data_IF_574825010558
#
_entry.id   IF_574825010558
#
_cell.length_a   1.000
_cell.length_b   1.000
_cell.length_c   1.000
_cell.angle_alpha   90.00
_cell.angle_beta   90.00
_cell.angle_gamma   90.00
#
_symmetry.space_group_name_H-M   'P 1'
#
loop_
_entity.id
_entity.type
_entity.pdbx_description
1 polymer ?
#
# COMPACT_ATOMS: atom_id res chain seq x y z
N UNK A 1 8.31 -16.17 3.22
CA UNK A 1 7.11 -16.79 3.39
C UNK A 1 6.36 -15.54 2.95
N UNK A 2 5.47 -15.28 1.61
CA UNK A 2 4.95 -14.54 1.30
C UNK A 2 3.43 -14.36 2.31
N UNK A 3 2.82 -13.21 2.86
CA UNK A 3 1.67 -13.31 3.78
C UNK A 3 0.60 -12.17 2.82
N UNK A 4 1.33 -11.97 1.79
CA UNK A 4 0.15 -10.69 1.13
C UNK A 4 -0.64 -12.06 0.11
N UNK A 5 -1.79 -11.59 0.12
CA UNK A 5 -2.78 -12.09 -0.84
C UNK A 5 -3.11 -10.89 -2.33
N UNK A 6 -1.82 -11.40 -3.04
CA UNK A 6 -1.67 -10.53 -4.43
C UNK A 6 -0.49 -9.56 -4.13
N UNK A 7 -0.75 -8.58 -4.59
CA UNK A 7 0.46 -6.94 -4.42
C UNK A 7 -0.57 -6.22 -4.27
N UNK A 8 0.70 -5.39 -3.00
CA UNK A 8 -0.72 -4.34 -2.38
C UNK A 8 -0.87 -2.95 -3.70
N UNK A 9 -1.92 -2.26 -3.40
CA UNK A 9 -2.74 -1.73 -4.40
C UNK A 9 -2.92 -0.14 -4.13
N UNK A 10 -2.69 0.70 -5.18
CA UNK A 10 -2.58 2.33 -4.61
C UNK A 10 -4.20 2.93 -4.97
N UNK A 11 -4.70 3.68 -4.82
CA UNK A 11 -6.04 4.16 -5.71
C UNK A 11 -6.19 5.34 -5.39
N UNK A 12 -6.74 6.46 -6.44
CA UNK A 12 -7.09 7.43 -5.72
C UNK A 12 -8.32 7.56 -4.75
N UNK A 13 -8.20 8.56 -3.92
CA UNK A 13 -9.26 8.50 -3.21
C UNK A 13 -9.44 9.98 -2.56
N UNK A 14 -10.90 10.44 -2.11
CA UNK A 14 -10.68 11.95 -1.27
C UNK A 14 -10.29 11.64 -0.01
N UNK A 15 -9.77 13.07 -0.26
CA UNK A 15 -9.00 12.86 1.22
C UNK A 15 -9.65 13.27 2.38
N UNK A 16 -10.69 12.78 2.46
CA UNK A 16 -11.55 12.58 3.68
C UNK A 16 -11.45 11.34 3.99
N UNK A 17 -10.86 10.44 3.15
CA UNK A 17 -10.88 8.98 3.37
C UNK A 17 -12.22 8.15 2.86
N UNK A 18 -12.21 6.84 2.98
CA UNK A 18 -13.84 5.98 2.62
C UNK A 18 -13.20 4.79 1.98
N UNK A 19 -14.06 4.19 1.78
CA UNK A 19 -14.21 2.76 0.87
C UNK A 19 -14.25 2.89 -0.57
N UNK A 20 -12.71 2.99 -0.90
CA UNK A 20 -12.96 3.26 -2.54
C UNK A 20 -12.70 1.97 -3.49
N UNK A 21 -13.66 1.63 -4.52
CA UNK A 21 -13.32 0.68 -5.38
C UNK A 21 -12.44 1.07 -5.88
N UNK A 22 -11.28 -0.38 -6.21
CA UNK A 22 -9.87 -0.03 -6.60
C UNK A 22 -10.02 0.10 -8.01
N UNK A 23 -9.88 1.46 -8.53
CA UNK A 23 -9.36 1.15 -9.85
C UNK A 23 -7.17 1.37 -10.05
N UNK A 24 -6.76 0.16 -10.15
CA UNK A 24 -5.75 -0.46 -9.09
C UNK A 24 -4.57 0.02 -9.92
N UNK A 25 -3.36 0.58 -9.48
CA UNK A 25 -2.48 1.21 -9.55
C UNK A 25 -1.90 -0.06 -9.20
N UNK A 26 -1.42 -0.92 -10.05
CA UNK A 26 0.07 -1.85 -9.18
C UNK A 26 0.88 -1.05 -8.15
N UNK A 27 1.36 -1.19 -7.09
CA UNK A 27 2.38 -0.64 -6.62
C UNK A 27 3.22 -1.46 -6.93
N UNK A 28 4.89 -1.12 -7.88
CA UNK A 28 5.76 -1.80 -8.03
C UNK A 28 6.82 -1.49 -6.12
N UNK A 29 7.29 -2.46 -5.86
CA UNK A 29 8.20 -2.77 -4.79
C UNK A 29 9.64 -1.93 -4.90
N UNK A 30 10.30 -0.91 -4.31
CA UNK A 30 11.28 -0.22 -4.33
C UNK A 30 12.92 -1.08 -4.63
N UNK A 31 13.09 -1.52 -5.38
CA UNK A 31 14.15 -2.96 -5.66
C UNK A 31 13.24 -4.12 -5.36
N UNK A 32 13.66 -5.04 -5.48
CA UNK A 32 13.54 -6.51 -5.55
C UNK A 32 13.74 -6.45 -3.53
N UNK A 33 12.87 -5.52 -3.36
CA UNK A 33 12.85 -5.38 -1.37
C UNK A 33 11.30 -5.55 -1.28
N UNK A 34 10.73 -6.83 -1.50
CA UNK A 34 9.35 -6.67 -0.96
C UNK A 34 8.65 -6.14 0.53
N UNK A 35 7.37 -7.09 1.20
CA UNK A 35 7.46 -7.07 2.59
C UNK A 35 8.89 -7.69 3.25
N UNK A 36 9.05 -7.23 4.33
CA UNK A 36 9.71 -7.49 5.09
C UNK A 36 9.31 -7.69 6.93
N UNK A 37 9.70 -8.77 7.40
CA UNK A 37 9.14 -8.86 8.76
C UNK A 37 10.28 -8.59 9.56
N UNK A 38 10.15 -8.06 10.70
CA UNK A 38 11.06 -8.23 12.20
C UNK A 38 10.06 -8.24 12.95
N UNK A 39 11.07 -10.08 13.48
CA UNK A 39 10.39 -10.46 14.79
C UNK A 39 11.05 -10.06 15.66
N UNK A 40 11.63 -8.70 16.16
CA UNK A 40 12.36 -7.94 17.34
C UNK A 40 11.37 -7.10 17.89
N UNK A 41 10.96 -6.84 17.05
CA UNK A 41 10.21 -5.48 16.88
C UNK A 41 8.40 -6.23 16.38
N UNK A 42 8.13 -7.02 16.24
CA UNK A 42 7.01 -7.35 15.31
C UNK A 42 6.49 -6.55 14.78
N UNK A 43 7.03 -5.99 13.59
CA UNK A 43 6.65 -5.01 12.57
C UNK A 43 7.34 -5.68 11.38
N UNK A 44 5.92 -5.01 10.19
CA UNK A 44 6.22 -5.34 8.84
C UNK A 44 6.60 -4.28 7.95
N UNK A 45 7.65 -3.90 7.63
CA UNK A 45 7.88 -2.62 6.46
C UNK A 45 8.16 -2.93 5.16
N UNK A 46 7.28 -1.92 4.47
CA UNK A 46 6.66 -2.18 3.20
C UNK A 46 7.08 -1.01 2.47
N UNK A 47 8.39 -1.32 1.26
CA UNK A 47 8.60 -0.18 0.76
C UNK A 47 8.50 -0.05 -0.95
N UNK A 48 7.06 1.17 -0.95
CA UNK A 48 6.86 0.55 -2.18
C UNK A 48 7.15 1.81 -3.15
N UNK A 49 7.21 1.78 -4.80
CA UNK A 49 7.39 3.33 -5.30
C UNK A 49 6.06 4.13 -5.43
N UNK A 50 6.55 5.15 -5.53
CA UNK A 50 5.61 6.56 -5.96
C UNK A 50 5.83 6.98 -7.14
N UNK A 51 4.56 7.97 -7.99
CA UNK A 51 5.24 8.85 -8.93
C UNK A 51 5.07 10.15 -8.60
N UNK A 52 6.18 10.54 -8.87
CA UNK A 52 6.26 12.25 -8.66
C UNK A 52 5.42 13.08 -9.13
N UNK A 53 4.59 12.07 -9.94
CA UNK A 53 3.39 13.13 -10.38
C UNK A 53 2.10 13.41 -9.54
N UNK A 54 2.03 11.82 -8.68
CA UNK A 54 1.24 12.07 -8.17
C UNK A 54 1.12 13.50 -7.38
N UNK A 55 -0.40 13.73 -6.95
CA UNK A 55 -0.51 14.69 -6.40
C UNK A 55 -2.29 14.59 -5.35
N UNK A 56 -3.19 14.94 -4.34
CA UNK A 56 -3.81 15.18 -3.87
C UNK A 56 -3.91 13.57 -3.13
N UNK A 57 -5.23 12.53 -2.66
CA UNK A 57 -5.03 11.98 -1.88
C UNK A 57 -5.07 10.49 -2.29
N UNK A 58 -4.24 9.33 -1.98
CA UNK A 58 -4.61 8.40 -2.68
C UNK A 58 -4.87 7.21 -1.30
N UNK A 59 -5.14 6.10 -1.09
CA UNK A 59 -5.38 4.92 -0.14
C UNK A 59 -4.25 3.73 -1.24
N UNK A 60 -3.86 3.43 0.17
CA UNK A 60 -2.97 2.10 0.38
C UNK A 60 -3.73 1.21 0.51
N UNK A 61 -3.68 -0.07 -0.06
CA UNK A 61 -4.50 -1.09 0.03
C UNK A 61 -3.30 -2.38 0.06
N UNK A 62 -3.38 -2.91 1.67
CA UNK A 62 -2.90 -4.27 1.68
C UNK A 62 -3.76 -5.83 1.69
N UNK A 63 -3.36 -6.87 0.50
CA UNK A 63 -4.70 -7.68 1.14
C UNK A 63 -3.47 -9.11 2.12
N UNK A 64 -4.06 -9.89 3.05
CA UNK A 64 -3.73 -10.96 3.54
C UNK A 64 -3.76 -11.88 3.23
N UNK A 65 -3.74 -12.81 3.46
CA UNK A 65 -3.71 -14.57 3.26
C UNK A 65 -4.85 -15.05 3.96
N UNK A 66 -4.66 -14.32 5.13
CA UNK A 66 -6.22 -14.52 6.47
C UNK A 66 -7.27 -13.44 5.96
N UNK A 67 -7.41 -12.87 4.66
CA UNK A 67 -8.60 -12.44 4.49
C UNK A 67 -8.89 -10.79 5.07
N UNK A 68 -7.73 -10.93 5.72
CA UNK A 68 -7.85 -9.50 6.40
C UNK A 68 -7.23 -8.35 4.88
N UNK A 69 -7.37 -7.29 5.42
CA UNK A 69 -7.01 -5.51 4.16
C UNK A 69 -6.58 -4.91 5.14
N UNK A 70 -5.60 -3.86 5.70
CA UNK A 70 -4.89 -2.87 5.80
C UNK A 70 -5.11 -2.37 4.88
N UNK A 71 -5.15 -0.93 5.40
CA UNK A 71 -5.19 0.67 4.57
C UNK A 71 -4.47 1.83 4.90
N UNK A 72 -3.83 2.41 4.46
CA UNK A 72 -3.17 3.45 4.37
C UNK A 72 -3.41 5.16 3.08
N UNK A 73 -3.89 5.79 4.24
CA UNK A 73 -4.52 7.37 3.11
C UNK A 73 -2.88 7.83 3.24
N UNK A 74 -2.81 8.38 2.24
CA UNK A 74 -1.45 9.36 1.99
C UNK A 74 -2.19 10.74 1.18
N UNK A 75 -1.71 12.02 1.73
CA UNK A 75 -1.64 12.87 0.61
C UNK A 75 -0.49 13.69 0.52
N UNK A 76 -0.46 13.44 -1.14
CA UNK A 76 0.89 14.07 -1.84
C UNK A 76 0.41 15.47 -2.22
N UNK A 77 1.38 16.26 -1.65
CA UNK A 77 1.48 17.78 -1.92
C UNK A 77 2.75 18.06 -2.28
N UNK A 78 3.08 18.96 -3.48
CA UNK A 78 4.43 19.36 -4.28
C UNK A 78 5.07 20.40 -3.08
#
# INVERSE_FOLDING_TARGET
MDILDGVPQAVTTNCTGGEVDPVEETVNTAGSSGLQYDPLTMQYTYVWKTDKKWTGCRQLAMKFKDGSTYRANFQFTK
#
